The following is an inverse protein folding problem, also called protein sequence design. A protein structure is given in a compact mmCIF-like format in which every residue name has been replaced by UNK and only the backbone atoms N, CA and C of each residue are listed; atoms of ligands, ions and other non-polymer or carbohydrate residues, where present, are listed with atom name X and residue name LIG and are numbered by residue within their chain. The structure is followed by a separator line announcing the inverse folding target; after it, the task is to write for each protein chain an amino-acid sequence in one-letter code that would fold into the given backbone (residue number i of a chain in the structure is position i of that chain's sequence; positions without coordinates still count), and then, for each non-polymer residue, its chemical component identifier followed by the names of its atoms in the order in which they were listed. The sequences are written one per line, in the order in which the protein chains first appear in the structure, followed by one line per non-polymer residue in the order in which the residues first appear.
data_IF_007079601646
#
_entry.id   IF_007079601646
#
_cell.length_a   1.000
_cell.length_b   1.000
_cell.length_c   1.000
_cell.angle_alpha   90.00
_cell.angle_beta   90.00
_cell.angle_gamma   90.00
#
_symmetry.space_group_name_H-M   'P 1'
#
loop_
_entity.id
_entity.type
_entity.pdbx_description
1 polymer ?
#
# COMPACT_ATOMS: atom_id res chain seq x y z
N UNK A 1 19.17 -12.85 -19.42
CA UNK A 1 18.49 -12.78 -19.01
C UNK A 1 17.83 -11.17 -19.61
N UNK A 2 16.20 -11.18 -19.83
CA UNK A 2 15.49 -10.52 -20.43
C UNK A 2 15.41 -9.60 -19.79
N UNK A 3 16.18 -8.47 -20.36
CA UNK A 3 15.85 -6.74 -19.68
C UNK A 3 14.70 -6.43 -19.80
N UNK A 4 13.80 -6.64 -19.29
CA UNK A 4 12.20 -5.75 -19.76
C UNK A 4 12.64 -4.35 -19.74
N UNK A 5 11.74 -3.99 -21.14
CA UNK A 5 11.49 -2.32 -21.69
C UNK A 5 11.75 -1.22 -20.92
N UNK A 6 11.91 -1.23 -19.56
CA UNK A 6 11.22 -0.37 -18.34
C UNK A 6 13.05 -0.28 -17.86
N UNK A 7 13.42 1.38 -17.47
CA UNK A 7 14.45 1.76 -17.16
C UNK A 7 14.60 1.18 -15.59
N UNK A 8 15.90 0.72 -15.09
CA UNK A 8 16.06 0.78 -13.75
C UNK A 8 15.76 -0.56 -13.09
N UNK A 9 15.54 -1.51 -13.94
CA UNK A 9 14.86 -3.42 -14.05
C UNK A 9 16.26 -3.86 -13.93
N UNK A 10 17.76 -3.39 -13.98
CA UNK A 10 18.93 -4.35 -14.16
C UNK A 10 19.25 -4.63 -12.52
N UNK A 11 18.57 -3.82 -11.89
CA UNK A 11 19.07 -3.98 -10.19
C UNK A 11 18.37 -5.37 -9.32
N UNK A 12 18.96 -5.58 -8.77
CA UNK A 12 18.36 -6.80 -7.98
C UNK A 12 17.53 -6.37 -7.01
N UNK A 13 16.13 -6.41 -5.99
CA UNK A 13 16.14 -5.95 -5.14
C UNK A 13 16.89 -6.56 -3.49
N UNK A 14 17.56 -5.25 -2.83
CA UNK A 14 18.31 -5.47 -1.74
C UNK A 14 17.65 -4.68 -0.45
N UNK A 15 18.13 -5.56 0.65
CA UNK A 15 17.09 -4.73 1.72
C UNK A 15 17.90 -3.61 1.96
N UNK A 16 16.87 -2.65 2.96
CA UNK A 16 17.00 -0.83 2.82
C UNK A 16 16.88 -0.16 1.18
N UNK A 17 16.79 -0.70 -0.04
CA UNK A 17 15.73 -0.15 -0.38
C UNK A 17 14.08 0.26 -0.54
N UNK A 18 14.58 1.44 -0.47
CA UNK A 18 12.76 1.75 -0.76
C UNK A 18 12.95 2.51 -2.04
N UNK A 19 10.92 1.94 -2.63
CA UNK A 19 10.78 2.13 -3.89
C UNK A 19 9.43 2.53 -3.85
N UNK A 20 8.46 2.91 -4.98
CA UNK A 20 7.53 3.64 -5.09
C UNK A 20 6.72 2.32 -5.72
N UNK A 21 5.37 1.74 -4.89
CA UNK A 21 4.54 1.21 -5.52
C UNK A 21 3.33 1.85 -6.00
N UNK A 22 2.70 2.17 -7.23
CA UNK A 22 2.20 2.94 -8.05
C UNK A 22 1.35 2.91 -9.10
N UNK A 23 0.56 1.65 -9.03
CA UNK A 23 -0.62 1.04 -10.20
C UNK A 23 -1.10 2.10 -10.48
N UNK A 24 -1.48 2.51 -11.84
CA UNK A 24 -2.22 3.98 -12.07
C UNK A 24 -3.52 3.18 -13.55
N UNK A 25 -4.26 3.78 -13.81
CA UNK A 25 -5.24 3.85 -15.05
C UNK A 25 -5.75 5.28 -15.60
N UNK A 26 -5.10 5.20 -16.70
CA UNK A 26 -5.73 6.60 -17.39
C UNK A 26 -6.29 6.80 -18.33
N UNK A 27 -7.66 7.13 -19.00
CA UNK A 27 -8.75 7.35 -19.81
C UNK A 27 -8.55 8.26 -20.60
N UNK A 28 -7.74 8.32 -21.30
CA UNK A 28 -7.63 10.21 -22.62
C UNK A 28 -9.34 10.50 -22.34
N UNK A 29 -8.77 11.70 -22.11
CA UNK A 29 -9.94 12.62 -22.07
C UNK A 29 -10.87 12.71 -21.34
N UNK A 30 -10.90 11.60 -20.27
CA UNK A 30 -12.03 11.27 -18.69
C UNK A 30 -11.46 11.62 -17.43
N UNK A 31 -10.54 10.69 -17.19
CA UNK A 31 -9.90 10.38 -15.85
C UNK A 31 -8.79 9.66 -15.51
N UNK A 32 -8.17 9.74 -14.51
CA UNK A 32 -6.81 8.97 -13.95
C UNK A 32 -6.74 8.63 -12.84
N UNK A 33 -6.29 7.28 -12.74
CA UNK A 33 -6.37 6.75 -11.29
C UNK A 33 -4.81 6.33 -10.65
N UNK A 34 -4.38 6.47 -9.68
CA UNK A 34 -2.75 6.29 -9.32
C UNK A 34 -3.25 6.23 -7.80
N UNK A 35 -2.82 4.86 -7.24
CA UNK A 35 -2.42 4.47 -5.54
C UNK A 35 -1.27 4.35 -5.65
N UNK A 36 -0.49 5.01 -4.60
CA UNK A 36 0.89 5.14 -4.12
C UNK A 36 1.48 4.62 -3.21
N UNK A 37 2.11 4.38 -2.63
CA UNK A 37 2.76 4.16 -1.23
C UNK A 37 4.73 3.92 -1.40
N UNK A 38 5.40 4.85 -0.65
CA UNK A 38 6.38 4.23 -0.28
C UNK A 38 6.83 2.88 0.29
N UNK A 39 7.19 2.13 -0.07
CA UNK A 39 7.56 0.77 0.42
C UNK A 39 9.05 0.78 0.98
N UNK A 40 9.45 -0.09 1.56
CA UNK A 40 11.15 -0.34 2.15
C UNK A 40 10.99 -1.86 1.71
N UNK A 41 12.12 -2.63 0.99
CA UNK A 41 12.28 -4.26 1.22
C UNK A 41 13.48 -4.22 2.30
N UNK A 42 12.43 -5.23 3.09
CA UNK A 42 13.31 -5.88 3.85
C UNK A 42 13.43 -7.28 4.43
N UNK A 43 13.88 -7.98 4.75
CA UNK A 43 14.13 -9.26 5.12
C UNK A 43 12.98 -9.86 6.03
N UNK A 44 12.17 -10.92 5.21
CA UNK A 44 10.78 -11.73 6.04
C UNK A 44 11.21 -13.37 6.21
N UNK A 45 10.64 -13.41 7.30
CA UNK A 45 10.74 -14.91 7.38
C UNK A 45 9.48 -15.52 7.30
N UNK A 46 9.39 -16.47 6.78
CA UNK A 46 7.65 -17.11 6.00
C UNK A 46 7.68 -18.43 6.81
N UNK A 47 6.96 -18.96 7.66
CA UNK A 47 6.81 -20.39 8.60
C UNK A 47 6.50 -21.27 7.74
N UNK A 48 7.64 -22.51 7.79
CA UNK A 48 7.55 -23.51 7.31
C UNK A 48 8.18 -23.68 5.80
N UNK A 49 8.79 -22.35 5.54
CA UNK A 49 9.53 -22.37 4.56
C UNK A 49 11.25 -22.00 4.56
N UNK A 50 12.37 -22.34 4.09
CA UNK A 50 13.75 -22.69 4.16
C UNK A 50 14.19 -21.22 3.15
N UNK A 51 15.22 -20.51 3.46
CA UNK A 51 15.64 -19.75 2.35
C UNK A 51 15.82 -18.38 2.83
N UNK A 52 16.35 -16.90 2.09
CA UNK A 52 15.88 -15.62 2.40
C UNK A 52 15.05 -15.50 1.37
N UNK A 53 14.19 -14.68 2.09
CA UNK A 53 13.14 -13.98 1.90
C UNK A 53 13.02 -12.46 1.90
N UNK A 54 12.50 -11.72 1.07
CA UNK A 54 11.80 -10.66 1.16
C UNK A 54 10.73 -10.09 1.00
N UNK A 55 10.27 -8.84 2.09
CA UNK A 55 8.84 -8.39 1.79
C UNK A 55 8.91 -6.77 2.05
N UNK A 56 7.97 -6.54 1.74
CA UNK A 56 7.61 -5.03 1.76
C UNK A 56 7.03 -4.21 3.24
N UNK A 57 7.34 -3.44 4.20
CA UNK A 57 7.31 -2.70 4.51
C UNK A 57 6.48 -1.17 4.38
N UNK A 58 5.35 -0.69 4.44
CA UNK A 58 4.65 0.08 4.35
C UNK A 58 5.28 1.61 4.98
N UNK A 59 5.96 2.72 4.42
CA UNK A 59 6.38 3.61 4.46
C UNK A 59 5.41 4.72 4.72
N UNK A 60 3.84 4.95 3.45
CA UNK A 60 3.34 5.92 3.32
C UNK A 60 2.04 5.57 4.12
N UNK A 61 1.63 6.17 5.19
CA UNK A 61 0.16 6.36 6.02
C UNK A 61 -0.43 7.35 5.42
N UNK A 62 -2.02 7.17 4.32
CA UNK A 62 -2.40 7.71 4.05
C UNK A 62 -3.86 6.77 3.59
N UNK A 63 -5.00 7.48 4.27
CA UNK A 63 -6.02 6.63 3.90
C UNK A 63 -6.25 6.61 2.47
N UNK A 64 -6.44 5.50 1.97
CA UNK A 64 -7.16 5.19 0.83
C UNK A 64 -8.72 5.60 0.50
N UNK A 65 -9.19 6.07 -0.43
CA UNK A 65 -10.33 6.07 -0.55
C UNK A 65 -11.55 5.30 -1.05
N UNK A 66 -12.41 4.88 -0.04
CA UNK A 66 -13.41 3.97 0.61
C UNK A 66 -14.60 4.04 -0.72
N UNK A 67 -14.73 5.19 -1.00
CA UNK A 67 -16.12 5.46 -2.14
C UNK A 67 -15.74 4.97 -3.64
N UNK A 68 -14.41 5.03 -4.24
CA UNK A 68 -13.89 4.18 -5.40
C UNK A 68 -13.44 2.81 -5.35
N UNK A 69 -14.23 2.09 -4.43
CA UNK A 69 -13.66 0.99 -4.38
C UNK A 69 -14.75 -0.24 -4.21
N UNK A 70 -15.15 -1.17 -5.41
CA UNK A 70 -16.17 -2.36 -5.22
C UNK A 70 -15.54 -3.62 -4.79
N UNK A 71 -16.01 -3.54 -3.68
CA UNK A 71 -15.74 -4.87 -2.66
C UNK A 71 -16.35 -5.97 -3.10
N UNK A 72 -17.14 -5.87 -4.06
CA UNK A 72 -17.38 -7.56 -4.90
C UNK A 72 -16.35 -7.60 -6.09
N UNK A 73 -14.96 -7.31 -6.09
CA UNK A 73 -14.22 -7.19 -7.23
C UNK A 73 -12.50 -7.87 -5.97
N UNK A 74 -13.06 -7.63 -4.76
CA UNK A 74 -11.99 -7.87 -3.98
C UNK A 74 -12.72 -9.46 -3.22
N UNK A 75 -11.31 -10.08 -2.93
CA UNK A 75 -10.69 -11.16 -2.52
C UNK A 75 -10.52 -10.91 -0.69
N UNK A 76 -11.06 -12.09 0.13
CA UNK A 76 -10.98 -11.92 1.26
C UNK A 76 -10.20 -11.62 2.39
N UNK A 77 -8.64 -11.88 1.34
CA UNK A 77 -7.57 -11.35 2.23
C UNK A 77 -7.70 -10.07 1.51
N UNK A 78 -7.74 -9.05 0.64
CA UNK A 78 -7.12 -8.25 0.18
C UNK A 78 -8.40 -6.72 1.03
N UNK A 79 -9.75 -7.68 1.54
CA UNK A 79 -10.14 -6.59 2.37
C UNK A 79 -9.84 -6.54 3.41
N UNK A 80 -9.32 -7.94 4.21
CA UNK A 80 -8.82 -8.24 5.29
C UNK A 80 -7.42 -7.35 5.39
N UNK A 81 -6.43 -7.05 4.53
CA UNK A 81 -5.39 -6.02 4.15
C UNK A 81 -5.93 -4.82 4.17
N UNK A 82 -6.65 -4.40 3.37
CA UNK A 82 -7.53 -2.93 3.49
C UNK A 82 -7.88 -2.38 4.94
N UNK A 83 -8.67 -3.13 5.22
CA UNK A 83 -8.80 -3.09 6.55
C UNK A 83 -7.78 -2.80 8.12
N UNK A 84 -6.85 -3.74 7.79
CA UNK A 84 -5.74 -3.51 8.58
C UNK A 84 -4.66 -3.04 8.33
N UNK A 85 -4.14 -2.29 6.76
CA UNK A 85 -3.84 -1.21 6.77
C UNK A 85 -4.17 0.45 6.90
N UNK A 86 -5.69 0.40 7.22
CA UNK A 86 -6.16 1.87 7.65
C UNK A 86 -6.55 1.72 9.24
N UNK A 87 -6.73 0.57 9.95
CA UNK A 87 -6.32 0.57 11.03
C UNK A 87 -5.01 1.08 11.36
N UNK A 88 -4.11 0.72 10.97
CA UNK A 88 -2.57 0.87 11.17
C UNK A 88 -2.48 2.44 10.53
N UNK A 89 -3.14 3.03 9.86
CA UNK A 89 -2.87 4.65 9.16
C UNK A 89 -3.89 5.25 10.20
N UNK A 90 -4.58 4.64 10.94
CA UNK A 90 -5.21 5.71 12.69
C UNK A 90 -4.41 5.42 13.58
N UNK A 91 -4.00 4.40 13.89
CA UNK A 91 -2.88 4.03 14.67
C UNK A 91 -1.91 4.90 14.82
N UNK A 92 -1.28 5.24 13.64
CA UNK A 92 -0.04 6.35 13.67
C UNK A 92 -0.71 7.43 13.03
N UNK A 93 -1.14 8.01 13.01
CA UNK A 93 -2.35 9.59 13.05
C UNK A 93 -2.30 9.81 13.57
N UNK A 94 -3.28 9.20 14.78
CA UNK A 94 -4.66 9.63 15.21
C UNK A 94 -4.12 10.57 16.70
N UNK A 95 -3.21 9.87 17.05
CA UNK A 95 -2.32 10.73 18.37
C UNK A 95 -1.94 11.93 18.21
N UNK A 96 -1.60 12.23 16.27
CA UNK A 96 -0.99 13.59 16.21
C UNK A 96 -1.97 14.63 15.78
N UNK A 97 -3.24 14.58 15.97
CA UNK A 97 -4.34 15.22 15.23
C UNK A 97 -5.58 14.95 16.77
N UNK A 98 -6.65 16.26 16.16
CA UNK A 98 -7.68 16.78 17.10
C UNK A 98 -8.78 17.35 16.47
N UNK A 99 -9.60 17.39 16.75
CA UNK A 99 -11.04 17.89 16.22
C UNK A 99 -11.29 17.11 15.09
N UNK A 100 -11.50 18.41 14.29
CA UNK A 100 -12.55 17.69 12.92
C UNK A 100 -11.51 16.83 11.92
N UNK A 101 -10.14 17.67 11.95
CA UNK A 101 -9.12 15.88 11.61
C UNK A 101 -9.13 14.79 12.15
N UNK A 102 -9.16 14.88 13.02
CA UNK A 102 -9.09 13.28 13.69
C UNK A 102 -10.31 12.61 13.69
N UNK A 103 -12.08 13.00 13.79
CA UNK A 103 -12.43 12.95 13.13
C UNK A 103 -13.10 12.40 12.16
N UNK A 104 -12.54 12.68 11.05
CA UNK A 104 -12.60 12.83 9.63
C UNK A 104 -11.78 11.57 9.34
N UNK A 105 -10.18 11.32 10.25
CA UNK A 105 -9.49 10.50 9.69
C UNK A 105 -9.82 9.07 10.28
N UNK A 106 -10.60 9.04 11.60
CA UNK A 106 -11.63 7.75 12.01
C UNK A 106 -12.82 7.34 10.98
N UNK A 107 -13.47 8.20 10.57
CA UNK A 107 -14.27 8.45 9.45
C UNK A 107 -13.80 7.52 7.86
N UNK A 108 -12.73 8.30 7.48
CA UNK A 108 -11.67 7.70 5.98
C UNK A 108 -10.63 6.75 6.26
N UNK A 109 -10.79 5.51 7.81
CA UNK A 109 -10.07 4.60 8.37
C UNK A 109 -11.00 3.44 8.29
N UNK A 110 -12.29 3.56 8.42
CA UNK A 110 -13.59 2.91 8.96
C UNK A 110 -13.14 1.82 8.13
N UNK A 111 -13.54 0.09 8.75
CA UNK A 111 -13.38 -0.97 7.85
C UNK A 111 -14.43 -1.07 6.53
N UNK A 112 -14.29 -1.79 5.67
CA UNK A 112 -14.79 -1.86 4.35
C UNK A 112 -15.78 -3.20 4.95
#
# INVERSE_FOLDING_TARGET
KAQGGQAGTGQELLAGMILSNEPGYYKTGEYGIRIENLVLVEPRTIAGQEGDYFGFETLTFAPIDRTLVDCTLLARDEVAWWNTYHATVEAVLAPQLEGVALVWLKQACAPL
#
